data_IF_967351006092
#
_entry.id   IF_967351006092
#
_cell.length_a   1.000
_cell.length_b   1.000
_cell.length_c   1.000
_cell.angle_alpha   90.00
_cell.angle_beta   90.00
_cell.angle_gamma   90.00
#
_symmetry.space_group_name_H-M   'P 1'
#
loop_
_entity.id
_entity.type
_entity.pdbx_description
1 polymer ?
#
# COMPACT_ATOMS: atom_id res chain seq x y z
N UNK A 1 45.77 40.47 -11.16
CA UNK A 1 45.06 41.05 -12.22
C UNK A 1 45.00 39.50 -13.13
N UNK A 2 43.52 38.81 -13.11
CA UNK A 2 43.57 38.03 -13.74
C UNK A 2 42.46 37.48 -14.85
N UNK A 3 42.81 38.03 -15.72
CA UNK A 3 42.21 37.70 -17.03
C UNK A 3 41.16 36.14 -17.39
N UNK A 4 40.07 36.41 -17.32
CA UNK A 4 39.21 35.70 -17.69
C UNK A 4 39.33 35.51 -19.41
N UNK A 5 39.66 34.11 -19.67
CA UNK A 5 39.03 33.77 -21.34
C UNK A 5 37.80 33.50 -21.39
N UNK A 6 36.82 33.93 -22.39
CA UNK A 6 35.78 34.19 -22.48
C UNK A 6 35.71 32.40 -23.05
N UNK A 7 34.98 31.71 -23.42
CA UNK A 7 35.09 30.45 -23.71
C UNK A 7 33.61 30.90 -24.85
N UNK A 8 33.93 30.70 -25.97
CA UNK A 8 33.24 30.85 -27.08
C UNK A 8 32.30 29.45 -27.20
N UNK A 9 30.95 29.49 -27.94
CA UNK A 9 30.02 28.65 -28.20
C UNK A 9 30.60 27.63 -29.18
N UNK A 10 30.63 26.65 -28.49
CA UNK A 10 31.06 25.25 -29.70
C UNK A 10 30.71 25.75 -31.29
N UNK A 11 31.59 25.19 -32.00
CA UNK A 11 31.12 24.87 -33.33
C UNK A 11 30.77 23.63 -33.97
N UNK A 12 30.28 24.17 -34.76
CA UNK A 12 29.23 23.07 -35.40
C UNK A 12 29.74 21.34 -35.85
N UNK A 13 30.95 21.68 -35.60
CA UNK A 13 31.87 20.35 -36.12
C UNK A 13 31.99 19.58 -34.95
N UNK A 14 31.93 20.18 -33.51
CA UNK A 14 32.09 19.39 -32.34
C UNK A 14 30.22 19.06 -31.84
N UNK A 15 29.48 19.82 -32.46
CA UNK A 15 28.10 18.85 -32.46
C UNK A 15 28.18 17.87 -33.15
N UNK A 16 28.48 17.85 -33.93
CA UNK A 16 28.57 16.48 -35.13
C UNK A 16 29.09 14.98 -34.04
N UNK A 17 29.70 15.29 -33.73
CA UNK A 17 30.25 14.24 -33.00
C UNK A 17 29.29 13.61 -31.99
N UNK A 18 28.58 14.81 -30.99
CA UNK A 18 27.79 14.06 -29.83
C UNK A 18 26.73 13.86 -30.56
N UNK A 19 26.33 13.94 -31.28
CA UNK A 19 24.92 13.67 -32.06
C UNK A 19 25.34 12.04 -33.08
N UNK A 20 26.04 11.04 -32.72
CA UNK A 20 25.85 9.80 -33.41
C UNK A 20 24.37 9.61 -32.53
N UNK A 21 23.85 9.96 -33.41
CA UNK A 21 22.35 9.36 -33.60
C UNK A 21 22.71 7.80 -33.81
N UNK A 22 22.82 6.37 -32.94
CA UNK A 22 22.79 5.60 -33.32
C UNK A 22 21.65 4.80 -33.94
N UNK A 23 20.88 5.04 -35.01
CA UNK A 23 19.80 4.62 -35.58
C UNK A 23 20.12 2.95 -34.83
N UNK A 24 19.51 2.32 -34.20
CA UNK A 24 18.94 1.06 -33.98
C UNK A 24 18.17 1.08 -35.35
N UNK A 25 19.02 -0.07 -36.06
CA UNK A 25 18.25 -0.55 -37.29
C UNK A 25 16.50 -1.11 -36.73
N UNK A 26 15.66 -0.71 -36.65
CA UNK A 26 14.48 -1.52 -36.25
C UNK A 26 14.31 -2.85 -37.17
N UNK A 27 15.38 -3.46 -36.89
CA UNK A 27 15.37 -5.06 -36.93
C UNK A 27 14.00 -5.58 -36.06
N UNK A 28 12.94 -5.97 -36.53
CA UNK A 28 12.04 -6.82 -36.09
C UNK A 28 13.08 -7.94 -35.37
N UNK A 29 12.42 -8.07 -34.35
CA UNK A 29 13.41 -8.83 -33.51
C UNK A 29 12.93 -10.39 -33.79
N UNK A 30 13.90 -11.13 -34.29
CA UNK A 30 13.74 -12.94 -34.98
C UNK A 30 12.38 -13.47 -34.35
N UNK A 31 11.70 -14.32 -35.41
CA UNK A 31 10.10 -14.65 -34.69
C UNK A 31 10.28 -15.01 -34.04
N UNK A 32 11.65 -16.37 -33.59
CA UNK A 32 12.17 -17.26 -32.21
C UNK A 32 11.99 -16.14 -31.15
N UNK A 33 12.65 -14.94 -31.38
CA UNK A 33 12.55 -14.13 -29.82
C UNK A 33 10.94 -13.75 -29.51
N UNK A 34 10.33 -13.08 -30.35
CA UNK A 34 8.91 -13.39 -30.61
C UNK A 34 8.20 -14.15 -29.86
N UNK A 35 8.29 -15.46 -30.42
CA UNK A 35 7.71 -16.61 -29.79
C UNK A 35 7.97 -16.70 -28.53
N UNK A 36 9.21 -16.74 -28.28
CA UNK A 36 9.64 -17.02 -26.62
C UNK A 36 9.36 -16.06 -25.65
N UNK A 37 9.18 -14.30 -26.04
CA UNK A 37 8.61 -13.65 -24.97
C UNK A 37 7.04 -13.69 -25.13
N UNK A 38 6.27 -14.34 -25.97
CA UNK A 38 4.98 -14.66 -25.91
C UNK A 38 4.60 -16.12 -24.79
N UNK A 39 5.86 -16.85 -25.13
CA UNK A 39 5.68 -18.19 -24.39
C UNK A 39 5.78 -17.84 -22.68
N UNK A 40 7.10 -17.01 -22.80
CA UNK A 40 6.92 -16.20 -21.70
C UNK A 40 6.12 -15.28 -20.67
N UNK A 41 5.45 -14.68 -21.63
CA UNK A 41 4.05 -13.76 -21.49
C UNK A 41 2.77 -14.47 -20.60
N UNK A 42 3.20 -15.51 -21.63
CA UNK A 42 1.91 -16.42 -21.14
C UNK A 42 2.15 -17.67 -20.17
N UNK A 43 3.52 -17.83 -20.03
CA UNK A 43 3.89 -18.52 -18.99
C UNK A 43 3.81 -18.07 -17.51
N UNK A 44 3.71 -16.60 -17.50
CA UNK A 44 3.30 -16.08 -16.73
C UNK A 44 2.27 -16.35 -15.46
N UNK A 45 2.41 -17.19 -14.95
CA UNK A 45 1.12 -17.60 -13.87
C UNK A 45 0.40 -16.26 -13.53
N UNK A 46 -0.72 -16.22 -12.93
CA UNK A 46 -1.56 -15.39 -12.04
C UNK A 46 -0.52 -14.52 -11.10
N UNK A 47 -0.89 -13.21 -10.55
CA UNK A 47 0.09 -13.08 -9.53
C UNK A 47 -0.19 -13.46 -8.65
N UNK A 48 0.85 -14.32 -8.11
CA UNK A 48 0.73 -14.96 -6.40
C UNK A 48 0.41 -14.21 -5.78
N UNK A 49 -0.48 -14.03 -4.88
CA UNK A 49 -0.80 -13.12 -3.47
C UNK A 49 -0.29 -13.64 -2.64
N UNK A 50 0.54 -12.46 -2.59
CA UNK A 50 2.00 -12.18 -1.29
C UNK A 50 1.19 -12.40 -0.15
N UNK A 51 1.38 -13.14 0.67
CA UNK A 51 1.59 -12.82 2.05
C UNK A 51 2.16 -11.95 2.82
N UNK A 52 1.86 -11.61 4.01
CA UNK A 52 2.14 -10.39 5.17
C UNK A 52 3.40 -11.16 5.50
N UNK A 53 4.70 -11.04 5.88
CA UNK A 53 5.39 -11.60 7.00
C UNK A 53 4.74 -11.71 8.71
N UNK A 54 4.86 -12.65 9.05
CA UNK A 54 4.32 -13.09 10.40
C UNK A 54 3.08 -13.03 10.82
N UNK A 55 2.39 -13.02 9.64
CA UNK A 55 0.47 -13.17 9.65
C UNK A 55 0.09 -13.90 9.18
N UNK A 56 -1.02 -15.01 10.23
CA UNK A 56 -1.53 -15.87 10.09
C UNK A 56 -2.58 -16.06 9.43
N UNK A 57 -3.66 -15.02 9.64
CA UNK A 57 -4.77 -14.86 9.37
C UNK A 57 -5.53 -13.21 9.00
N UNK A 58 -6.06 -13.09 8.05
CA UNK A 58 -6.27 -11.49 7.75
C UNK A 58 -7.96 -11.62 7.69
N UNK A 59 -8.32 -10.84 8.17
CA UNK A 59 -9.65 -10.51 8.20
C UNK A 59 -9.91 -8.96 7.53
N UNK A 60 -10.71 -9.41 6.59
CA UNK A 60 -10.75 -7.84 5.51
C UNK A 60 -12.19 -7.28 6.47
N UNK A 61 -12.21 -6.28 6.53
CA UNK A 61 -13.62 -5.13 7.03
C UNK A 61 -14.42 -3.91 6.05
N UNK A 62 -15.16 -4.54 5.27
CA UNK A 62 -15.43 -3.82 4.08
C UNK A 62 -16.53 -2.76 3.96
N UNK A 63 -16.97 -1.68 3.41
CA UNK A 63 -18.58 -1.09 3.11
C UNK A 63 -19.15 -1.21 1.84
N UNK A 64 -19.85 -1.09 1.22
CA UNK A 64 -20.30 -0.20 -0.13
C UNK A 64 -20.06 0.93 -0.18
N UNK A 65 -20.44 2.15 1.21
CA UNK A 65 -20.54 3.23 1.28
C UNK A 65 -19.68 3.61 2.72
N UNK A 66 -19.00 5.33 2.47
CA UNK A 66 -18.74 5.44 3.48
C UNK A 66 -19.73 6.28 4.84
N UNK A 67 -19.03 6.25 5.93
CA UNK A 67 -20.32 6.64 7.44
C UNK A 67 -20.94 4.95 7.98
N UNK A 68 -20.83 4.33 7.36
CA UNK A 68 -21.23 2.76 8.15
C UNK A 68 -21.04 2.65 9.16
N UNK A 69 -19.84 3.30 9.22
CA UNK A 69 -19.40 2.27 10.90
C UNK A 69 -18.28 1.30 10.64
N UNK A 70 -18.00 0.96 9.76
CA UNK A 70 -16.71 0.48 8.58
C UNK A 70 -15.66 -0.15 9.92
N UNK A 71 -14.77 1.19 10.09
CA UNK A 71 -13.78 1.63 10.90
C UNK A 71 -13.81 1.29 12.36
N UNK A 72 -15.29 1.64 12.88
CA UNK A 72 -15.58 1.21 14.43
C UNK A 72 -15.58 -0.30 14.50
N UNK A 73 -16.57 -0.87 14.05
CA UNK A 73 -16.78 -2.50 13.76
C UNK A 73 -15.49 -2.83 13.49
N UNK A 74 -14.27 -2.40 12.69
CA UNK A 74 -12.65 -3.08 12.78
C UNK A 74 -11.74 -2.61 14.16
N UNK A 75 -12.81 -1.70 15.04
CA UNK A 75 -11.73 -1.37 16.04
C UNK A 75 -12.26 -2.17 17.23
N UNK A 76 -13.76 -2.69 17.45
CA UNK A 76 -14.60 -3.00 18.31
C UNK A 76 -14.22 -4.40 18.08
N UNK A 77 -13.85 -4.83 17.26
CA UNK A 77 -13.89 -6.45 16.87
C UNK A 77 -11.92 -6.74 17.08
N UNK A 78 -11.44 -6.04 16.67
CA UNK A 78 -9.55 -6.08 17.23
C UNK A 78 -9.33 -5.94 18.69
N UNK A 79 -10.54 -5.02 19.46
CA UNK A 79 -10.57 -5.33 20.92
C UNK A 79 -11.17 -6.70 21.58
N UNK A 80 -12.34 -6.59 20.83
CA UNK A 80 -13.17 -7.58 21.74
C UNK A 80 -12.34 -9.20 21.53
N UNK A 81 -11.28 -9.37 20.13
CA UNK A 81 -10.78 -10.64 19.99
C UNK A 81 -9.34 -10.53 20.88
N UNK A 82 -9.00 -9.55 21.31
CA UNK A 82 -8.23 -9.64 22.10
C UNK A 82 -8.41 -9.43 23.51
N UNK A 83 -9.84 -9.14 24.28
CA UNK A 83 -9.81 -9.47 25.21
C UNK A 83 -10.63 -11.18 25.79
N UNK A 84 -11.72 -11.82 24.55
CA UNK A 84 -12.24 -12.88 24.55
C UNK A 84 -10.36 -14.06 24.07
N UNK A 85 -9.76 -13.75 23.54
CA UNK A 85 -8.66 -14.34 23.77
C UNK A 85 -7.27 -13.71 23.94
N UNK A 86 -6.90 -13.57 25.19
CA UNK A 86 -5.70 -12.75 25.50
C UNK A 86 -4.73 -13.32 25.25
N UNK A 87 -4.40 -14.65 24.99
CA UNK A 87 -3.49 -15.43 24.57
C UNK A 87 -2.79 -14.85 22.88
N UNK A 88 -3.65 -14.39 22.41
CA UNK A 88 -3.70 -14.36 20.95
C UNK A 88 -3.17 -12.51 20.85
N UNK A 89 -2.29 -12.62 19.29
CA UNK A 89 -1.82 -11.75 18.58
C UNK A 89 -2.61 -11.08 17.43
N UNK A 90 -2.88 -9.80 18.16
CA UNK A 90 -4.16 -9.35 17.06
C UNK A 90 -3.01 -7.91 16.27
N UNK A 91 -3.65 -8.14 15.52
CA UNK A 91 -3.25 -6.42 14.69
C UNK A 91 -4.66 -6.02 14.16
N UNK A 92 -4.30 -4.91 14.20
CA UNK A 92 -5.18 -3.69 13.17
C UNK A 92 -4.61 -3.15 11.88
N UNK A 93 -4.78 -2.96 10.92
CA UNK A 93 -4.42 -2.13 9.83
C UNK A 93 -5.47 -1.39 9.08
N UNK A 94 -5.17 -0.12 9.19
CA UNK A 94 -6.35 0.81 8.41
C UNK A 94 -5.50 1.64 7.46
N UNK A 95 -6.20 0.56 6.42
CA UNK A 95 -5.64 1.61 4.65
C UNK A 95 -6.53 2.41 4.30
N UNK A 96 -7.54 2.78 5.11
CA UNK A 96 -7.96 4.21 4.75
C UNK A 96 -7.19 5.89 4.81
N UNK A 97 -6.96 5.89 3.02
CA UNK A 97 -5.68 7.17 2.96
C UNK A 97 -6.73 8.68 3.18
N UNK A 98 -8.11 8.44 2.85
CA UNK A 98 -8.68 10.18 2.82
C UNK A 98 -9.47 10.19 3.95
N UNK A 99 -9.61 9.10 5.18
CA UNK A 99 -10.10 9.24 6.28
C UNK A 99 -9.75 8.29 7.29
N UNK A 100 -8.56 8.33 7.31
CA UNK A 100 -7.81 7.23 8.64
C UNK A 100 -8.40 7.86 10.25
N UNK A 101 -9.56 6.92 10.48
CA UNK A 101 -9.76 7.15 11.86
C UNK A 101 -9.12 6.01 13.06
N UNK A 102 -8.60 5.60 12.76
CA UNK A 102 -8.33 4.06 13.86
C UNK A 102 -7.03 4.82 14.52
N UNK A 103 -6.31 5.81 14.37
CA UNK A 103 -5.36 6.59 14.87
C UNK A 103 -6.11 6.77 16.10
N UNK A 104 -6.93 7.64 16.01
CA UNK A 104 -7.77 8.02 16.81
C UNK A 104 -8.55 7.50 17.72
N UNK A 105 -8.81 6.00 17.39
CA UNK A 105 -9.92 5.59 17.89
C UNK A 105 -8.89 4.91 18.93
N UNK A 106 -7.61 4.39 18.51
CA UNK A 106 -6.75 3.55 19.37
C UNK A 106 -5.59 4.48 20.28
N UNK A 107 -6.48 5.95 20.02
CA UNK A 107 -5.56 6.87 20.90
C UNK A 107 -4.16 6.53 20.38
N UNK A 108 -3.68 6.79 19.76
CA UNK A 108 -2.45 6.80 18.59
C UNK A 108 -1.67 7.90 18.19
N UNK A 109 -0.96 8.77 18.27
CA UNK A 109 -0.66 10.05 18.04
C UNK A 109 1.25 9.91 17.65
N UNK A 110 1.41 9.04 17.93
CA UNK A 110 3.56 8.51 17.56
C UNK A 110 3.41 8.07 16.19
N UNK A 111 4.46 8.29 15.65
CA UNK A 111 5.11 7.97 14.23
C UNK A 111 6.12 6.92 14.05
N UNK A 112 5.57 6.01 13.29
CA UNK A 112 5.99 4.34 13.67
C UNK A 112 7.83 4.58 13.45
N UNK A 113 8.14 4.54 14.49
CA UNK A 113 9.97 4.26 14.37
C UNK A 113 10.07 2.93 13.32
N UNK A 114 11.34 3.28 12.99
CA UNK A 114 12.44 2.09 11.87
C UNK A 114 13.20 0.96 12.63
N UNK A 115 12.93 -0.26 12.46
CA UNK A 115 14.02 -1.17 13.53
C UNK A 115 15.59 -1.12 12.46
N UNK A 116 16.01 -2.30 12.64
CA UNK A 116 17.66 -1.92 12.23
C UNK A 116 17.37 -2.54 10.76
N UNK A 117 16.09 -3.33 10.38
CA UNK A 117 15.61 -3.94 9.35
C UNK A 117 15.36 -2.64 7.82
N UNK A 118 14.81 -1.73 9.08
CA UNK A 118 14.09 -0.50 7.88
C UNK A 118 12.47 -0.84 7.89
N UNK A 119 12.25 -1.73 8.49
CA UNK A 119 10.40 -1.91 9.04
C UNK A 119 10.25 -1.05 10.16
N UNK A 120 8.90 -0.34 9.62
CA UNK A 120 8.35 0.05 10.57
C UNK A 120 7.43 -0.33 11.89
N UNK A 121 7.77 -0.41 12.66
CA UNK A 121 7.77 -0.97 14.08
C UNK A 121 6.27 -0.22 14.37
N UNK A 122 5.14 -0.83 14.36
CA UNK A 122 3.64 -0.68 14.44
C UNK A 122 3.50 -0.21 16.15
N UNK A 123 2.64 0.67 15.89
CA UNK A 123 2.48 1.29 17.19
C UNK A 123 1.28 0.02 18.35
N UNK A 124 1.42 0.12 19.62
CA UNK A 124 0.62 -0.51 19.86
C UNK A 124 -0.43 0.56 21.49
N UNK A 125 -1.76 -0.10 21.45
CA UNK A 125 -2.59 0.21 22.19
C UNK A 125 -3.76 -1.04 22.86
N UNK A 126 -3.61 -1.25 23.57
CA UNK A 126 -5.15 -2.35 24.33
C UNK A 126 -4.36 -3.61 23.88
N UNK A 127 -3.34 -3.69 23.99
CA UNK A 127 -2.43 -5.79 22.79
C UNK A 127 -2.94 -5.62 22.18
N UNK A 128 -2.95 -4.67 21.11
CA UNK A 128 -3.04 -4.25 19.91
C UNK A 128 -2.06 -3.58 18.86
N UNK A 129 -1.30 -4.66 17.93
CA UNK A 129 -0.71 -4.05 17.07
C UNK A 129 -1.46 -2.96 16.12
N UNK A 130 -1.05 -1.61 15.98
CA UNK A 130 -1.44 -0.42 14.90
C UNK A 130 -0.58 -0.34 14.38
N UNK A 131 -1.41 -0.39 12.77
CA UNK A 131 -0.58 0.74 11.70
C UNK A 131 -1.94 1.32 10.84
N UNK A 132 -1.61 2.43 10.21
CA UNK A 132 -2.69 3.24 9.51
C UNK A 132 -1.93 3.83 8.31
N UNK A 133 -2.64 4.37 7.32
CA UNK A 133 -2.44 5.76 6.31
C UNK A 133 -2.16 6.56 7.28
N UNK A 134 -3.03 6.76 8.03
CA UNK A 134 -3.24 8.16 9.24
C UNK A 134 -1.53 8.40 9.81
N UNK A 135 -1.07 6.99 9.92
CA UNK A 135 0.51 7.28 10.48
C UNK A 135 1.55 7.95 9.70
N UNK A 136 1.00 7.46 7.98
CA UNK A 136 2.15 7.91 7.65
C UNK A 136 1.90 9.34 6.48
N UNK A 137 0.75 9.77 7.12
CA UNK A 137 0.83 11.64 6.75
C UNK A 137 0.87 12.27 7.85
N UNK A 138 2.02 13.46 7.01
CA UNK A 138 2.13 14.18 8.25
C UNK A 138 0.94 15.34 7.97
N UNK A 139 0.32 15.42 9.38
CA UNK A 139 -1.22 16.53 9.51
C UNK A 139 -0.67 17.59 8.73
N UNK A 140 0.33 18.34 8.64
CA UNK A 140 0.44 19.43 8.24
C UNK A 140 1.29 20.25 6.77
N UNK A 141 1.11 18.82 5.94
CA UNK A 141 1.45 19.33 4.32
C UNK A 141 -0.23 18.91 3.24
N UNK A 142 -0.51 20.18 3.01
CA UNK A 142 -1.89 19.63 1.91
C UNK A 142 -1.21 18.69 0.60
N UNK A 143 -0.97 17.93 0.74
CA UNK A 143 -0.16 16.43 -0.09
C UNK A 143 -1.22 15.88 -1.00
N UNK A 144 -1.10 16.45 -2.38
CA UNK A 144 -2.19 16.14 -3.07
C UNK A 144 -1.19 14.60 -3.64
N UNK A 145 -2.49 13.39 -2.49
CA UNK A 145 -2.18 11.87 -3.06
C UNK A 145 -2.61 11.45 -4.23
N UNK A 146 -1.71 11.55 -5.22
CA UNK A 146 -1.53 10.75 -6.64
C UNK A 146 -1.26 8.96 -6.53
N UNK A 147 -2.64 8.19 -7.00
CA UNK A 147 -2.59 7.40 -7.09
C UNK A 147 -1.48 5.75 -6.82
N UNK A 148 -0.21 6.33 -7.56
CA UNK A 148 0.86 5.58 -7.25
C UNK A 148 1.34 5.81 -6.29
N UNK A 149 1.46 6.64 -5.41
CA UNK A 149 1.55 7.38 -4.04
C UNK A 149 1.14 6.41 -2.75
N UNK A 150 -0.72 6.75 -3.08
CA UNK A 150 -1.35 5.24 -2.74
C UNK A 150 -0.87 4.06 -2.22
N UNK A 151 -0.97 3.59 -3.74
CA UNK A 151 -0.46 2.21 -4.16
C UNK A 151 1.27 1.91 -3.40
N UNK A 152 1.91 2.93 -3.15
CA UNK A 152 3.04 2.61 -2.41
C UNK A 152 2.90 2.18 -0.83
N UNK A 153 2.39 3.32 -0.57
CA UNK A 153 1.99 3.45 0.74
C UNK A 153 1.27 2.13 1.50
N UNK A 154 0.32 1.57 0.70
CA UNK A 154 -0.18 0.76 1.17
C UNK A 154 0.37 -0.46 0.68
N UNK A 155 1.69 -0.75 -0.05
CA UNK A 155 1.92 -1.90 -0.21
C UNK A 155 3.67 -1.78 0.85
N UNK A 156 3.81 -0.52 1.39
CA UNK A 156 4.67 -0.01 2.62
C UNK A 156 3.97 -0.79 4.15
N UNK A 157 2.58 -0.44 4.28
CA UNK A 157 1.79 -0.57 5.17
C UNK A 157 1.61 -2.65 5.33
N UNK A 158 1.34 -3.54 4.25
CA UNK A 158 1.65 -4.65 3.36
C UNK A 158 2.57 -5.05 4.37
N UNK A 159 3.70 -4.52 3.39
CA UNK A 159 5.28 -5.81 3.57
C UNK A 159 6.08 -5.01 4.62
N UNK A 160 5.89 -3.71 4.42
CA UNK A 160 6.98 -2.34 5.14
C UNK A 160 6.72 -2.70 6.95
N UNK A 161 6.33 -3.49 7.81
CA UNK A 161 5.60 -3.51 8.49
C UNK A 161 6.74 -5.01 9.58
N UNK A 162 7.41 -4.33 10.81
CA UNK A 162 7.49 -5.57 11.70
C UNK A 162 6.24 -6.25 12.81
N UNK A 163 5.22 -6.57 11.67
CA UNK A 163 4.16 -7.33 12.55
C UNK A 163 4.42 -8.13 13.76
N UNK A 164 5.77 -9.14 13.30
CA UNK A 164 6.32 -10.47 14.54
C UNK A 164 5.02 -11.10 14.06
N UNK A 165 4.85 -12.12 15.50
CA UNK A 165 3.72 -12.98 14.84
C UNK A 165 2.45 -12.36 14.98
N UNK A 166 1.86 -12.53 14.11
CA UNK A 166 0.02 -11.99 14.62
C UNK A 166 -0.95 -13.47 14.14
N UNK A 167 -2.01 -13.62 15.04
CA UNK A 167 -2.64 -14.43 14.50
C UNK A 167 -3.71 -13.75 13.84
N UNK A 168 -3.99 -12.99 14.24
CA UNK A 168 -5.27 -12.15 13.29
C UNK A 168 -4.73 -10.96 13.15
N UNK A 169 -4.83 -10.97 12.06
CA UNK A 169 -4.75 -8.89 11.11
C UNK A 169 -5.80 -8.50 10.80
N UNK A 170 -6.55 -7.88 11.76
CA UNK A 170 -8.22 -6.97 10.80
C UNK A 170 -7.49 -5.92 10.15
N UNK A 171 -8.21 -5.95 9.00
CA UNK A 171 -7.96 -4.87 7.69
C UNK A 171 -8.65 -4.07 7.62
N UNK A 172 -8.75 -2.86 8.29
CA UNK A 172 -9.65 -1.67 8.01
C UNK A 172 -9.74 -1.46 6.44
N UNK A 173 -10.37 -1.00 5.56
CA UNK A 173 -10.30 -0.98 3.89
C UNK A 173 -10.54 0.64 3.91
N UNK A 174 -10.73 1.39 2.84
CA UNK A 174 -11.63 2.18 2.64
C UNK A 174 -12.71 1.78 1.92
N UNK A 175 -13.42 3.10 2.49
CA UNK A 175 -15.46 2.66 1.76
C UNK A 175 -15.02 2.52 0.00
N UNK A 176 -16.55 2.13 -0.23
CA UNK A 176 -16.46 1.41 -1.72
C UNK A 176 -15.94 0.43 -2.35
N UNK A 177 -15.55 0.27 -3.72
CA UNK A 177 -15.17 -0.75 -4.47
C UNK A 177 -13.90 -0.09 -5.45
N UNK A 178 -13.19 1.15 -5.45
CA UNK A 178 -12.00 2.12 -5.97
C UNK A 178 -10.75 1.37 -5.82
N UNK A 179 -9.44 1.74 -6.48
CA UNK A 179 -8.89 1.05 -6.86
C UNK A 179 -7.62 0.58 -5.52
N UNK A 180 -8.00 1.30 -4.50
CA UNK A 180 -7.39 0.58 -3.31
C UNK A 180 -7.97 0.02 -2.74
N UNK A 181 -9.52 -0.24 -2.83
CA UNK A 181 -10.01 -1.50 -2.41
C UNK A 181 -9.83 -2.74 -3.14
N UNK A 182 -9.55 -2.63 -4.11
CA UNK A 182 -9.32 -3.59 -5.34
C UNK A 182 -7.81 -4.33 -5.27
N UNK A 183 -7.26 -3.54 -4.89
CA UNK A 183 -5.98 -3.53 -4.81
C UNK A 183 -5.43 -4.48 -3.41
N UNK A 184 -5.94 -4.02 -2.65
CA UNK A 184 -5.74 -4.60 -1.40
C UNK A 184 -6.48 -6.25 -1.52
N UNK A 185 -7.85 -6.20 -2.00
CA UNK A 185 -7.99 -7.39 -2.38
C UNK A 185 -7.47 -8.25 -3.35
N UNK A 186 -6.71 -8.07 -3.96
CA UNK A 186 -6.01 -8.31 -5.09
C UNK A 186 -4.40 -9.04 -4.66
N UNK A 187 -3.96 -8.39 -3.66
CA UNK A 187 -2.49 -8.70 -3.04
C UNK A 187 -2.62 -8.90 -1.71
N UNK A 188 -3.88 -9.35 -1.06
CA UNK A 188 -4.14 -9.83 0.55
C UNK A 188 -4.44 -11.27 0.34
N UNK A 189 -3.70 -12.22 1.34
CA UNK A 189 -4.04 -13.59 1.30
C UNK A 189 -5.22 -14.17 2.30
N UNK A 190 -6.72 -12.98 1.83
CA UNK A 190 -7.64 -12.96 2.74
C UNK A 190 -8.70 -14.18 3.42
N UNK A 191 -8.51 -14.31 4.41
CA UNK A 191 -9.13 -15.57 5.34
C UNK A 191 -10.73 -15.61 5.09
N UNK A 192 -11.11 -14.39 5.34
CA UNK A 192 -12.80 -13.79 5.46
C UNK A 192 -13.06 -12.60 5.03
N UNK A 193 -13.92 -12.03 5.61
CA UNK A 193 -14.68 -10.76 5.11
C UNK A 193 -15.75 -10.62 5.60
N UNK A 194 -15.81 -9.41 6.64
CA UNK A 194 -17.19 -9.02 7.24
C UNK A 194 -17.59 -7.42 6.20
N UNK A 195 -18.73 -7.66 5.88
CA UNK A 195 -19.00 -6.72 4.83
C UNK A 195 -19.93 -6.16 6.05
N UNK A 196 -19.90 -4.22 6.62
CA UNK A 196 -20.60 -3.93 7.09
C UNK A 196 -21.76 -2.51 6.38
N UNK A 197 -22.99 -2.60 6.75
CA UNK A 197 -24.10 -1.87 6.00
C UNK A 197 -24.49 -1.49 7.38
N UNK A 198 -25.76 -0.33 6.96
CA UNK A 198 -26.62 0.05 7.75
C UNK A 198 -27.85 -0.03 6.96
N UNK A 199 -29.41 -0.39 7.28
CA UNK A 199 -30.30 -0.54 6.80
C UNK A 199 -31.10 0.76 5.80
N UNK A 200 -30.69 1.43 6.13
CA UNK A 200 -30.74 2.72 4.85
C UNK A 200 -30.37 1.87 3.18
N UNK A 201 -31.65 1.87 2.65
CA UNK A 201 -31.59 1.51 1.01
C UNK A 201 -30.62 2.01 0.42
N UNK A 202 -29.57 3.52 0.19
CA UNK A 202 -28.41 3.55 -0.04
C UNK A 202 -27.03 2.86 0.78
N UNK A 203 -27.08 2.04 1.86
CA UNK A 203 -25.82 1.64 1.98
C UNK A 203 -25.94 0.13 1.45
N UNK A 204 -27.33 -0.61 0.94
CA UNK A 204 -27.11 -2.03 0.19
C UNK A 204 -27.44 -1.70 -1.60
N UNK A 205 -28.02 -0.88 -1.46
CA UNK A 205 -28.08 -0.76 -3.03
C UNK A 205 -26.83 -0.21 -4.05
N UNK A 206 -25.32 -0.47 -3.40
CA UNK A 206 -24.05 -0.48 -4.04
C UNK A 206 -23.85 -1.43 -4.83
#
# INVERSE_FOLDING_TARGET
MNVLKRIGPPTFKQFRNAMKIQVYSNQTPPKSELEKRQAQMMARSLPKIKSIPGVQNIILISSGKGGVGKSTTAVNLAVALKLVNPDKNIGLLDADVFGPSVPLMMNLNDTPLLNNDNLMIPLENYGIKCMSMGFLIAEDAALIWRGLMVMQALDRLMRQVAWGNIDYLIVDTPPGTGDTHLSLVQNLPIKGVILVTTPQTAAVDV
#
